data_IF_717782087401
#
_entry.id   IF_717782087401
#
_cell.length_a   1.000
_cell.length_b   1.000
_cell.length_c   1.000
_cell.angle_alpha   90.00
_cell.angle_beta   90.00
_cell.angle_gamma   90.00
#
_symmetry.space_group_name_H-M   'P 1'
#
loop_
_entity.id
_entity.type
_entity.pdbx_description
1 polymer ?
#
# COMPACT_ATOMS: atom_id res chain seq x y z
N UNK A 1 0.09 67.17 12.83
CA UNK A 1 -0.25 65.67 12.93
C UNK A 1 -0.30 65.09 11.49
N UNK A 2 0.23 64.34 10.90
CA UNK A 2 -0.12 64.04 8.80
C UNK A 2 -1.04 62.57 9.51
N UNK A 3 -2.62 61.45 9.11
CA UNK A 3 -2.99 60.82 8.88
C UNK A 3 -1.91 59.78 8.45
N UNK A 4 -1.74 59.12 9.17
CA UNK A 4 -1.33 57.42 8.61
C UNK A 4 -1.38 57.56 7.32
N UNK A 5 -1.14 57.09 5.92
CA UNK A 5 -0.86 57.12 4.61
C UNK A 5 -1.81 55.44 4.67
N UNK A 6 -2.19 54.66 5.36
CA UNK A 6 -2.92 53.66 5.44
C UNK A 6 -4.63 53.35 5.19
N UNK A 7 -5.10 54.97 5.56
CA UNK A 7 -6.56 54.57 5.49
C UNK A 7 -7.15 55.16 3.78
N UNK A 8 -6.48 55.00 2.88
CA UNK A 8 -6.75 55.67 1.77
C UNK A 8 -6.77 55.07 1.06
N UNK A 9 -6.91 53.18 0.76
CA UNK A 9 -7.10 52.69 -0.36
C UNK A 9 -8.75 51.17 -0.08
N UNK A 10 -9.14 51.31 0.74
CA UNK A 10 -10.04 50.51 0.85
C UNK A 10 -11.09 50.67 1.88
N UNK A 11 -10.75 52.35 2.73
CA UNK A 11 -12.42 52.38 3.50
C UNK A 11 -12.96 51.35 4.38
N UNK A 12 -11.94 50.62 4.58
CA UNK A 12 -12.55 49.88 5.84
C UNK A 12 -11.50 49.48 6.99
N UNK A 13 -11.69 49.36 7.85
CA UNK A 13 -10.96 49.09 9.46
C UNK A 13 -10.34 47.85 9.17
N UNK A 14 -8.87 47.75 9.68
CA UNK A 14 -7.98 46.53 9.79
C UNK A 14 -8.78 45.82 10.70
N UNK A 15 -9.18 45.91 11.55
CA UNK A 15 -10.27 44.93 12.59
C UNK A 15 -11.45 44.20 11.86
N UNK A 16 -11.98 44.76 10.65
CA UNK A 16 -13.02 44.38 9.37
C UNK A 16 -12.02 43.31 8.81
N UNK A 17 -11.20 43.52 8.23
CA UNK A 17 -10.34 42.90 7.18
C UNK A 17 -10.27 41.48 8.00
N UNK A 18 -9.67 41.59 9.35
CA UNK A 18 -9.13 40.56 10.12
C UNK A 18 -10.53 39.65 10.35
N UNK A 19 -11.58 40.08 10.59
CA UNK A 19 -12.93 39.44 10.56
C UNK A 19 -12.95 38.68 9.20
N UNK A 20 -13.19 39.46 8.10
CA UNK A 20 -13.13 38.87 6.73
C UNK A 20 -12.00 37.68 6.55
N UNK A 21 -11.25 37.52 7.18
CA UNK A 21 -10.05 36.87 6.39
C UNK A 21 -10.21 35.65 7.81
N UNK A 22 -10.86 35.81 8.95
CA UNK A 22 -11.61 34.94 9.68
C UNK A 22 -12.28 34.19 9.44
N UNK A 23 -13.06 34.71 9.02
CA UNK A 23 -14.61 34.37 8.43
C UNK A 23 -14.24 33.31 6.91
N UNK A 24 -13.70 34.13 6.33
CA UNK A 24 -12.95 32.99 4.60
C UNK A 24 -12.15 31.44 5.32
N UNK A 25 -11.62 32.17 5.97
CA UNK A 25 -10.54 30.60 6.45
C UNK A 25 -11.45 30.00 7.21
N UNK A 26 -12.57 29.85 8.29
CA UNK A 26 -13.48 29.41 8.40
C UNK A 26 -14.48 28.70 7.34
N UNK A 27 -15.26 29.70 6.61
CA UNK A 27 -15.74 28.71 5.53
C UNK A 27 -14.89 27.93 4.83
N UNK A 28 -13.62 28.34 4.21
CA UNK A 28 -12.48 27.14 3.97
C UNK A 28 -12.60 26.00 4.32
N UNK A 29 -12.20 25.94 5.66
CA UNK A 29 -12.17 24.78 6.56
C UNK A 29 -13.35 24.35 6.83
N UNK A 30 -14.84 24.52 6.89
CA UNK A 30 -15.98 24.13 6.83
C UNK A 30 -15.94 23.58 5.22
N UNK A 31 -15.79 24.19 4.16
CA UNK A 31 -15.84 23.43 2.50
C UNK A 31 -15.42 22.35 2.69
N UNK A 32 -13.66 22.24 3.03
CA UNK A 32 -12.42 21.32 2.66
C UNK A 32 -13.72 19.97 3.83
N UNK A 33 -13.86 20.49 5.07
CA UNK A 33 -15.16 19.08 5.45
C UNK A 33 -15.78 18.43 5.24
N UNK A 34 -16.73 19.50 4.68
CA UNK A 34 -17.98 18.75 3.81
C UNK A 34 -17.48 18.61 2.67
N UNK A 35 -16.40 18.73 1.74
CA UNK A 35 -16.00 17.67 0.37
C UNK A 35 -15.51 16.69 1.01
N UNK A 36 -14.50 15.99 2.71
CA UNK A 36 -14.44 15.08 2.66
C UNK A 36 -15.51 14.66 3.51
N UNK A 37 -16.74 15.15 3.83
CA UNK A 37 -17.63 14.03 4.59
C UNK A 37 -18.37 13.59 3.20
N UNK A 38 -18.78 14.59 2.15
CA UNK A 38 -19.23 13.89 1.02
C UNK A 38 -18.39 12.35 0.76
N UNK A 39 -17.12 12.75 1.06
CA UNK A 39 -16.73 11.66 -0.19
C UNK A 39 -16.65 10.39 0.71
N UNK A 40 -16.58 10.48 1.80
CA UNK A 40 -16.83 9.51 3.07
C UNK A 40 -17.89 8.71 2.81
N UNK A 41 -19.16 9.28 2.48
CA UNK A 41 -20.70 9.08 2.19
C UNK A 41 -20.69 8.11 0.81
N UNK A 42 -19.84 8.62 -0.25
CA UNK A 42 -19.80 7.58 -1.22
C UNK A 42 -19.06 6.35 -1.01
N UNK A 43 -17.61 6.49 -0.33
CA UNK A 43 -17.07 5.41 -0.13
C UNK A 43 -17.47 4.36 0.88
N UNK A 44 -18.75 5.11 1.80
CA UNK A 44 -19.22 3.83 2.97
C UNK A 44 -20.24 3.22 2.12
N UNK A 45 -20.79 3.45 1.22
CA UNK A 45 -21.76 3.26 0.22
C UNK A 45 -21.25 2.13 -0.75
N UNK A 46 -20.03 2.59 -1.33
CA UNK A 46 -19.20 1.43 -2.40
C UNK A 46 -18.95 -0.04 -1.63
N UNK A 47 -18.26 0.11 0.09
CA UNK A 47 -17.71 -0.68 0.98
C UNK A 47 -18.63 -1.57 1.78
N UNK A 48 -20.59 -0.98 1.67
CA UNK A 48 -21.23 -1.42 2.16
C UNK A 48 -21.92 -2.69 1.09
N UNK A 49 -22.08 -1.92 -0.06
CA UNK A 49 -22.71 -3.20 -1.23
C UNK A 49 -21.35 -4.28 -1.82
N UNK A 50 -20.25 -4.04 -1.15
CA UNK A 50 -19.19 -5.19 -1.71
C UNK A 50 -18.93 -6.08 -0.30
N UNK A 51 -19.26 -5.56 0.86
CA UNK A 51 -19.30 -6.64 1.94
C UNK A 51 -20.66 -7.13 1.99
N UNK A 52 -22.10 -6.73 1.02
CA UNK A 52 -23.40 -7.10 1.41
C UNK A 52 -23.32 -8.60 -0.29
N UNK A 53 -22.06 -8.35 -0.91
CA UNK A 53 -22.02 -9.26 -1.97
C UNK A 53 -21.00 -10.30 -1.27
N UNK A 54 -20.44 -9.80 -0.76
CA UNK A 54 -19.49 -10.38 -0.03
C UNK A 54 -19.84 -11.75 0.72
N UNK A 55 -20.46 -11.31 1.76
CA UNK A 55 -21.52 -12.20 2.54
C UNK A 55 -22.40 -12.68 1.82
N UNK A 56 -23.12 -12.74 1.17
CA UNK A 56 -24.02 -13.75 0.05
C UNK A 56 -23.19 -14.80 -0.62
N UNK A 57 -22.47 -14.32 -1.24
CA UNK A 57 -21.31 -15.39 -1.38
C UNK A 57 -20.31 -16.33 -0.42
N UNK A 58 -20.48 -15.74 0.42
CA UNK A 58 -20.04 -16.66 1.57
C UNK A 58 -20.81 -17.84 1.97
N UNK A 59 -22.10 -16.72 2.06
CA UNK A 59 -23.51 -17.85 2.38
C UNK A 59 -23.71 -18.76 1.48
N UNK A 60 -23.78 -18.42 0.02
CA UNK A 60 -23.58 -19.73 -0.92
C UNK A 60 -22.82 -20.60 -0.81
N UNK A 61 -21.26 -20.14 -0.48
CA UNK A 61 -20.21 -21.39 -0.09
C UNK A 61 -20.43 -21.94 0.44
N UNK A 62 -20.95 -21.21 2.17
CA UNK A 62 -21.35 -22.58 3.53
C UNK A 62 -22.17 -23.42 3.07
N UNK A 63 -23.53 -23.36 1.59
CA UNK A 63 -24.39 -23.86 1.30
C UNK A 63 -23.64 -25.09 -0.06
N UNK A 64 -22.87 -25.03 -0.84
CA UNK A 64 -21.97 -25.73 -1.36
C UNK A 64 -21.30 -26.93 -0.91
N UNK A 65 -20.46 -26.10 0.77
CA UNK A 65 -19.39 -27.01 1.14
C UNK A 65 -20.01 -28.23 1.79
N UNK A 66 -21.63 -28.80 1.39
CA UNK A 66 -22.27 -29.69 1.99
C UNK A 66 -22.29 -30.35 1.23
N UNK A 67 -21.66 -30.45 0.03
CA UNK A 67 -22.16 -31.82 -0.87
C UNK A 67 -20.67 -32.27 -1.92
N UNK A 68 -19.61 -32.02 -1.62
CA UNK A 68 -18.69 -33.15 -1.84
C UNK A 68 -17.18 -33.31 -0.63
N UNK A 69 -17.74 -34.98 -0.25
CA UNK A 69 -16.04 -35.43 0.04
C UNK A 69 -16.09 -36.48 -0.74
N UNK A 70 -14.39 -36.14 -1.76
CA UNK A 70 -14.13 -37.73 -1.51
C UNK A 70 -12.55 -37.74 -1.81
N UNK A 71 -11.84 -38.83 -1.41
CA UNK A 71 -10.85 -38.85 -1.43
C UNK A 71 -9.22 -38.54 -2.25
N UNK A 72 -7.96 -38.15 -1.89
CA UNK A 72 -6.93 -38.89 -1.83
C UNK A 72 -5.60 -37.96 -1.47
N UNK A 73 -4.98 -39.19 -0.50
CA UNK A 73 -3.83 -39.29 -0.13
C UNK A 73 -2.62 -37.96 -0.59
N UNK A 74 -2.18 -37.44 0.73
CA UNK A 74 -1.03 -37.07 1.01
C UNK A 74 -0.70 -36.56 2.24
N UNK A 75 -0.38 -36.78 3.26
CA UNK A 75 0.05 -36.28 4.38
C UNK A 75 0.20 -37.02 5.92
N UNK A 76 1.02 -38.42 6.00
CA UNK A 76 1.25 -38.78 6.78
C UNK A 76 2.28 -38.29 7.77
N UNK A 77 2.14 -36.89 8.46
CA UNK A 77 2.83 -36.58 9.30
C UNK A 77 2.72 -35.34 10.04
N UNK A 78 1.36 -35.62 11.41
CA UNK A 78 0.82 -34.20 12.13
C UNK A 78 0.12 -34.84 12.88
N UNK A 79 -0.16 -36.01 13.24
CA UNK A 79 -1.36 -36.37 14.22
C UNK A 79 -0.94 -36.11 15.88
N UNK A 80 -0.58 -35.76 16.29
CA UNK A 80 -0.88 -35.57 18.20
C UNK A 80 -2.01 -34.84 17.98
N UNK A 81 -3.67 -34.96 18.34
CA UNK A 81 -4.31 -34.00 18.91
C UNK A 81 -4.32 -32.86 20.29
N UNK A 82 -3.30 -32.24 19.96
CA UNK A 82 -3.71 -31.27 20.47
C UNK A 82 -4.29 -29.98 20.31
N UNK A 83 -5.19 -29.12 21.12
CA UNK A 83 -6.15 -27.86 20.47
C UNK A 83 -5.41 -27.42 18.94
N UNK A 84 -6.24 -27.85 18.08
CA UNK A 84 -5.16 -27.20 16.81
C UNK A 84 -5.14 -25.26 17.12
N UNK A 85 -3.52 -25.05 17.16
CA UNK A 85 -3.27 -24.05 17.41
C UNK A 85 -3.47 -22.94 16.39
N UNK A 86 -4.54 -21.91 17.10
CA UNK A 86 -5.22 -21.12 16.45
C UNK A 86 -4.44 -20.12 15.54
N UNK A 87 -4.37 -20.26 14.31
CA UNK A 87 -3.99 -19.68 13.51
C UNK A 87 -3.61 -17.99 13.60
N UNK A 88 -3.30 -17.33 13.96
CA UNK A 88 -2.95 -15.87 14.75
C UNK A 88 -2.20 -15.02 13.21
N UNK A 89 -1.85 -15.39 12.62
CA UNK A 89 -1.43 -14.61 11.27
C UNK A 89 -1.58 -13.55 10.93
N UNK A 90 -0.96 -12.51 10.98
CA UNK A 90 -1.70 -11.34 10.21
C UNK A 90 -1.03 -10.55 9.34
N UNK A 91 -1.07 -10.57 8.03
CA UNK A 91 -0.32 -9.86 7.40
C UNK A 91 -0.29 -7.99 6.74
N UNK A 92 0.32 -7.34 6.44
CA UNK A 92 0.10 -6.19 6.82
C UNK A 92 0.72 -5.81 4.76
N UNK A 93 -0.29 -5.82 4.40
CA UNK A 93 0.14 -4.98 2.55
C UNK A 93 -0.43 -3.89 2.53
N UNK A 94 0.86 -2.43 3.09
CA UNK A 94 0.54 -1.05 3.13
C UNK A 94 0.66 -0.26 1.80
N UNK A 95 -0.02 -0.60 0.91
CA UNK A 95 0.48 -0.81 -0.70
C UNK A 95 0.99 0.58 -1.22
N UNK A 96 1.43 0.93 -1.71
CA UNK A 96 2.06 1.99 -2.59
C UNK A 96 0.97 1.67 -3.85
N UNK A 97 0.77 3.23 -4.28
CA UNK A 97 0.05 3.75 -5.89
C UNK A 97 0.79 3.28 -6.86
N UNK A 98 0.44 2.68 -7.93
CA UNK A 98 1.02 2.49 -9.10
C UNK A 98 2.20 2.08 -9.25
N UNK A 99 2.54 0.45 -8.43
CA UNK A 99 3.17 -0.16 -8.14
C UNK A 99 2.76 -1.99 -8.37
N UNK A 100 1.99 -2.00 -9.26
CA UNK A 100 1.57 -3.64 -9.54
C UNK A 100 0.11 -3.74 -7.92
N UNK A 101 0.20 -2.49 -7.42
CA UNK A 101 -0.90 -3.10 -6.64
C UNK A 101 -1.96 -3.72 -6.46
N UNK A 102 -2.41 -3.51 -7.79
CA UNK A 102 -4.23 -3.93 -8.21
C UNK A 102 -4.32 -5.88 -8.57
N UNK A 103 -3.59 -5.80 -9.12
CA UNK A 103 -3.43 -7.00 -9.68
C UNK A 103 -2.44 -7.92 -7.97
N UNK A 104 -1.43 -7.83 -7.67
CA UNK A 104 -1.50 -8.26 -6.06
C UNK A 104 -2.52 -8.34 -4.92
N UNK A 105 -3.00 -7.65 -4.86
CA UNK A 105 -4.71 -7.46 -4.07
C UNK A 105 -5.42 -8.41 -4.87
N UNK A 106 -5.79 -8.31 -6.29
CA UNK A 106 -6.40 -9.84 -6.88
C UNK A 106 -6.04 -10.73 -6.51
N UNK A 107 -4.55 -10.91 -6.73
CA UNK A 107 -4.49 -12.82 -6.67
C UNK A 107 -4.33 -12.79 -5.36
N UNK A 108 -4.27 -11.94 -3.95
CA UNK A 108 -3.80 -12.39 -3.01
C UNK A 108 -5.91 -12.88 -2.19
N UNK A 109 -6.42 -11.94 -2.83
CA UNK A 109 -8.46 -12.44 -2.83
C UNK A 109 -8.40 -13.72 -3.45
N UNK A 110 -7.85 -14.06 -4.85
CA UNK A 110 -8.17 -15.46 -5.04
C UNK A 110 -7.63 -16.51 -4.66
N UNK A 111 -6.34 -16.21 -4.03
CA UNK A 111 -5.79 -17.31 -3.32
C UNK A 111 -6.38 -17.51 -1.87
N UNK A 112 -6.91 -16.14 -1.04
CA UNK A 112 -7.62 -16.50 0.19
C UNK A 112 -8.86 -17.53 -0.18
N UNK A 113 -9.59 -17.72 -0.91
CA UNK A 113 -10.45 -18.92 -1.36
C UNK A 113 -9.24 -20.15 -1.40
N UNK A 114 -8.63 -20.18 -2.06
CA UNK A 114 -7.73 -21.93 -1.86
C UNK A 114 -6.84 -22.06 -0.60
N UNK A 115 -6.21 -20.90 -0.07
CA UNK A 115 -5.70 -21.40 0.91
C UNK A 115 -6.47 -20.78 2.31
N UNK A 116 -7.67 -20.41 2.51
CA UNK A 116 -8.36 -20.54 3.90
C UNK A 116 -7.83 -19.43 4.58
N UNK A 117 -7.43 -17.68 4.20
CA UNK A 117 -7.22 -16.51 4.81
C UNK A 117 -8.43 -16.00 4.72
N UNK A 118 -8.09 -14.68 5.36
CA UNK A 118 -9.60 -13.67 4.95
C UNK A 118 -8.45 -12.46 3.97
N UNK A 119 -9.03 -12.04 3.07
CA UNK A 119 -8.47 -10.82 2.35
C UNK A 119 -8.82 -9.75 2.56
N UNK A 120 -8.74 -8.33 3.38
CA UNK A 120 -9.52 -7.64 3.79
C UNK A 120 -8.50 -6.49 3.38
N UNK A 121 -9.98 -5.36 2.64
CA UNK A 121 -9.48 -4.08 1.90
C UNK A 121 -9.50 -3.03 2.97
N UNK A 122 -8.44 -2.20 3.82
CA UNK A 122 -8.36 -1.07 4.61
C UNK A 122 -8.94 0.03 3.89
N UNK A 123 -10.00 0.66 4.25
CA UNK A 123 -10.60 2.01 3.37
C UNK A 123 -9.76 3.36 4.39
N UNK A 124 -8.96 3.72 3.79
CA UNK A 124 -8.64 5.52 4.92
C UNK A 124 -9.28 6.63 3.39
N UNK A 125 -9.56 7.31 4.48
CA UNK A 125 -10.52 8.50 3.43
C UNK A 125 -8.94 9.58 2.74
N UNK A 126 -9.13 10.18 1.45
CA UNK A 126 -8.14 10.39 1.04
C UNK A 126 -7.36 11.24 1.62
N UNK A 127 -7.91 12.37 1.90
CA UNK A 127 -7.91 13.39 3.57
C UNK A 127 -6.83 12.80 4.59
N UNK A 128 -7.37 11.86 5.43
CA UNK A 128 -6.29 11.63 6.20
C UNK A 128 -5.44 10.19 6.05
N UNK A 129 -4.44 9.99 4.90
CA UNK A 129 -3.61 9.00 4.62
C UNK A 129 -2.60 8.60 5.69
N UNK A 130 -2.70 9.83 6.45
CA UNK A 130 -1.64 9.39 7.76
C UNK A 130 -2.71 10.08 8.67
N UNK A 131 -2.85 8.54 9.18
CA UNK A 131 -3.95 8.49 10.79
C UNK A 131 -3.14 9.19 11.91
N UNK A 132 -4.45 9.78 12.26
CA UNK A 132 -3.65 9.97 13.80
C UNK A 132 -3.84 9.29 14.45
N UNK A 133 -2.70 9.50 15.70
CA UNK A 133 -2.52 9.00 16.91
C UNK A 133 -4.09 7.75 17.61
N UNK A 134 -4.89 8.45 17.79
CA UNK A 134 -6.08 7.67 18.40
C UNK A 134 -6.82 6.78 17.14
N UNK A 135 -6.68 7.07 15.65
CA UNK A 135 -6.91 6.62 14.45
C UNK A 135 -6.13 5.14 14.58
N UNK A 136 -4.77 5.41 14.61
CA UNK A 136 -3.49 4.21 14.62
C UNK A 136 -3.71 3.16 15.53
N UNK A 137 -4.07 3.80 17.15
CA UNK A 137 -4.44 2.70 17.96
C UNK A 137 -5.53 2.22 17.80
N UNK A 138 -6.71 2.85 17.47
CA UNK A 138 -8.19 2.17 16.80
C UNK A 138 -7.73 0.82 15.35
N UNK A 139 -6.96 1.38 14.91
CA UNK A 139 -6.39 0.44 13.58
C UNK A 139 -6.02 -1.29 14.15
N UNK A 140 -4.63 -0.51 15.01
CA UNK A 140 -3.95 -1.28 15.71
C UNK A 140 -4.73 -2.58 16.36
N UNK A 141 -5.83 -1.94 17.66
CA UNK A 141 -6.42 -2.48 18.49
C UNK A 141 -7.68 -3.56 17.45
N UNK A 142 -8.22 -3.36 16.71
CA UNK A 142 -9.51 -3.79 15.43
C UNK A 142 -8.03 -4.63 15.04
N UNK A 143 -7.36 -4.83 13.69
CA UNK A 143 -6.75 -5.77 13.72
C UNK A 143 -6.36 -6.85 14.58
N UNK A 144 -6.01 -6.78 15.58
CA UNK A 144 -5.11 -7.51 16.47
C UNK A 144 -6.20 -8.30 17.39
N UNK A 145 -7.10 -7.75 17.26
CA UNK A 145 -8.44 -8.58 18.55
C UNK A 145 -9.42 -9.22 17.67
N UNK A 146 -9.61 -9.27 16.38
CA UNK A 146 -10.45 -9.84 15.47
C UNK A 146 -10.24 -11.51 14.75
N UNK A 147 -10.24 -11.84 16.17
CA UNK A 147 -10.07 -13.25 15.80
C UNK A 147 -10.63 -14.09 14.96
N UNK A 148 -12.19 -13.57 14.02
CA UNK A 148 -12.65 -14.17 13.38
C UNK A 148 -12.41 -13.94 11.77
N UNK A 149 -11.41 -13.15 11.83
CA UNK A 149 -10.67 -12.96 10.59
C UNK A 149 -9.39 -13.41 10.04
N UNK A 150 -8.60 -13.89 10.90
CA UNK A 150 -7.83 -14.60 11.21
C UNK A 150 -7.77 -16.01 11.00
N UNK A 151 -6.64 -16.38 9.95
CA UNK A 151 -5.32 -15.31 9.45
C UNK A 151 -5.94 -14.58 8.17
N UNK A 152 -5.24 -12.99 8.63
CA UNK A 152 -5.64 -12.39 7.17
C UNK A 152 -4.48 -11.38 6.82
N UNK A 153 -4.61 -10.97 5.47
CA UNK A 153 -4.20 -10.11 4.94
C UNK A 153 -4.76 -9.02 5.11
N UNK A 154 -4.39 -7.80 5.18
CA UNK A 154 -4.89 -6.32 5.34
C UNK A 154 -4.03 -5.63 4.17
N UNK A 155 -4.79 -5.46 3.36
CA UNK A 155 -4.29 -4.10 2.21
C UNK A 155 -5.03 -2.75 2.52
N UNK A 156 -4.17 -1.78 1.98
CA UNK A 156 -4.96 -0.31 2.05
C UNK A 156 -3.86 0.50 1.28
N UNK A 157 -3.68 1.69 1.35
CA UNK A 157 -3.50 2.82 0.75
C UNK A 157 -2.61 3.95 2.32
N UNK A 158 -1.73 3.14 3.16
CA UNK A 158 -1.60 3.76 4.14
C UNK A 158 -0.21 4.17 4.45
N UNK A 159 0.89 4.86 5.27
CA UNK A 159 2.01 4.66 5.61
C UNK A 159 2.54 3.66 6.27
N UNK A 160 3.40 3.06 6.92
CA UNK A 160 4.12 2.13 7.44
C UNK A 160 3.76 2.72 9.35
N UNK A 161 3.53 1.96 10.09
CA UNK A 161 2.80 2.11 11.78
C UNK A 161 3.31 1.08 12.40
N UNK A 162 3.99 1.79 13.19
CA UNK A 162 5.18 0.47 14.23
C UNK A 162 4.39 0.27 15.20
N UNK A 163 3.82 -1.02 14.92
CA UNK A 163 3.03 -1.48 15.74
C UNK A 163 3.63 -1.68 17.76
N UNK A 164 5.36 -1.64 17.45
CA UNK A 164 5.96 -1.58 18.72
C UNK A 164 5.22 -0.44 19.66
N UNK A 165 5.45 0.81 18.76
CA UNK A 165 5.27 1.79 19.89
C UNK A 165 3.47 2.45 20.23
N UNK A 166 2.76 1.20 20.39
CA UNK A 166 1.38 0.92 21.01
C UNK A 166 1.86 -0.53 21.76
N UNK A 167 2.69 -0.67 22.03
CA UNK A 167 2.36 -2.10 23.36
C UNK A 167 2.40 -3.66 22.87
N UNK A 168 2.09 -3.44 21.40
CA UNK A 168 1.75 -4.69 20.81
C UNK A 168 2.55 -5.82 20.37
N UNK A 169 2.24 -7.17 21.42
CA UNK A 169 3.15 -8.06 21.30
C UNK A 169 3.32 -8.93 19.91
N UNK A 170 1.78 -9.39 19.53
CA UNK A 170 1.99 -10.23 18.13
C UNK A 170 1.83 -9.13 16.91
N UNK A 171 3.04 -8.60 16.63
CA UNK A 171 3.40 -8.12 15.76
C UNK A 171 3.09 -8.22 14.12
N UNK A 172 2.26 -7.90 12.92
CA UNK A 172 1.72 -8.23 11.73
C UNK A 172 3.25 -8.18 11.06
N UNK A 173 3.27 -9.44 9.97
CA UNK A 173 4.13 -9.61 8.94
C UNK A 173 4.17 -8.41 7.99
N UNK A 174 4.88 -7.59 7.72
CA UNK A 174 4.75 -6.35 6.58
C UNK A 174 5.48 -7.06 5.44
N UNK A 175 4.29 -6.84 4.38
CA UNK A 175 5.22 -6.84 2.80
C UNK A 175 4.93 -5.85 2.35
N UNK A 176 5.76 -5.55 0.98
CA UNK A 176 5.59 -4.31 0.19
C UNK A 176 6.02 -4.63 -0.98
N UNK A 177 5.47 -4.07 -2.25
CA UNK A 177 5.55 -3.94 -3.21
C UNK A 177 5.96 -2.46 -3.81
N UNK A 178 7.23 -1.97 -4.52
CA UNK A 178 7.61 -0.78 -5.42
C UNK A 178 7.81 -0.47 -6.62
N UNK A 179 8.21 0.11 -7.29
CA UNK A 179 8.57 0.36 -8.42
C UNK A 179 9.42 1.95 -8.78
N UNK A 180 10.04 1.95 -9.70
CA UNK A 180 11.28 2.90 -10.29
C UNK A 180 10.24 4.11 -9.86
N UNK A 181 11.56 4.98 -9.66
CA UNK A 181 10.06 6.23 -8.83
C UNK A 181 9.52 6.90 -10.52
N UNK A 182 10.48 7.20 -11.78
CA UNK A 182 10.02 7.99 -11.99
C UNK A 182 8.72 7.43 -13.21
N UNK A 183 9.05 6.01 -13.19
CA UNK A 183 8.42 5.45 -13.96
C UNK A 183 6.70 5.08 -12.73
N UNK A 184 6.36 5.07 -11.96
CA UNK A 184 5.78 5.30 -10.88
C UNK A 184 4.78 6.70 -10.89
N UNK A 185 5.72 7.32 -11.05
CA UNK A 185 5.15 9.04 -11.37
C UNK A 185 4.56 9.32 -12.71
N UNK A 186 5.20 8.81 -13.60
CA UNK A 186 4.53 8.96 -14.79
C UNK A 186 3.25 8.63 -15.13
N UNK A 187 2.88 6.93 -14.75
CA UNK A 187 2.31 6.03 -14.53
C UNK A 187 0.70 6.46 -13.68
N UNK A 188 1.45 7.40 -12.31
CA UNK A 188 0.12 8.52 -12.12
C UNK A 188 -0.41 9.54 -12.77
N UNK A 189 0.58 10.23 -13.30
CA UNK A 189 0.04 11.48 -13.76
C UNK A 189 -0.34 11.28 -15.09
N UNK A 190 -0.64 9.85 -16.30
CA UNK A 190 -1.31 9.34 -17.29
C UNK A 190 -2.75 8.64 -16.98
N UNK A 191 -2.79 8.42 -15.86
CA UNK A 191 -3.74 7.46 -14.49
C UNK A 191 -5.02 8.60 -14.26
N UNK A 192 -4.33 10.19 -13.75
CA UNK A 192 -5.39 10.71 -13.81
C UNK A 192 -5.94 11.34 -14.80
N UNK A 193 -5.16 11.27 -16.26
CA UNK A 193 -5.79 11.86 -17.54
C UNK A 193 -6.54 10.93 -18.19
N UNK A 194 -6.47 9.67 -18.06
CA UNK A 194 -7.12 8.30 -19.26
C UNK A 194 -7.25 7.43 -18.22
N UNK A 195 -7.42 7.27 -17.25
CA UNK A 195 -8.10 6.10 -16.27
C UNK A 195 -6.88 5.16 -16.42
N UNK A 196 -8.13 3.80 -16.59
CA UNK A 196 -7.48 2.89 -16.43
C UNK A 196 -8.43 1.64 -17.12
N UNK A 197 -8.18 0.71 -16.95
CA UNK A 197 -8.37 -0.32 -18.16
C UNK A 197 -9.84 -1.46 -16.66
N UNK A 198 -9.12 -1.37 -15.89
CA UNK A 198 -9.97 -1.95 -14.81
C UNK A 198 -11.05 -1.35 -14.65
N UNK A 199 -11.43 0.12 -14.49
CA UNK A 199 -12.61 0.59 -14.08
C UNK A 199 -12.89 2.44 -15.36
N UNK A 200 -13.02 1.41 -16.43
CA UNK A 200 -12.74 2.32 -17.15
C UNK A 200 -13.75 3.53 -17.69
N UNK A 201 -15.19 3.52 -16.99
CA UNK A 201 -16.31 4.25 -16.66
C UNK A 201 -16.00 5.58 -15.75
N UNK A 202 -14.81 5.37 -15.04
CA UNK A 202 -14.47 6.09 -13.64
C UNK A 202 -14.32 7.23 -14.41
N UNK A 203 -14.26 8.42 -14.70
CA UNK A 203 -14.23 9.99 -14.59
C UNK A 203 -13.22 10.28 -13.87
N UNK A 204 -11.50 10.38 -13.95
CA UNK A 204 -10.52 10.69 -13.15
C UNK A 204 -10.70 11.92 -13.10
N UNK A 205 -10.06 12.92 -11.94
CA UNK A 205 -9.85 14.04 -11.41
C UNK A 205 -9.10 15.07 -12.85
N UNK A 206 -8.39 14.42 -13.51
CA UNK A 206 -7.76 15.23 -14.88
C UNK A 206 -8.31 14.61 -15.97
N UNK A 207 -9.22 14.15 -16.02
CA UNK A 207 -10.12 13.61 -17.45
C UNK A 207 -10.49 14.53 -17.90
N UNK A 208 -9.94 14.95 -19.42
CA UNK A 208 -10.18 15.71 -20.48
C UNK A 208 -9.09 16.75 -20.54
N UNK A 209 -7.83 16.06 -19.79
CA UNK A 209 -6.60 17.02 -19.87
C UNK A 209 -6.02 16.16 -20.64
N UNK A 210 -5.33 16.64 -22.02
CA UNK A 210 -4.29 15.62 -22.96
C UNK A 210 -2.95 15.80 -22.83
N UNK A 211 -3.09 16.93 -22.43
CA UNK A 211 -0.83 17.39 -21.89
C UNK A 211 -0.53 16.29 -21.59
N UNK A 212 0.27 15.96 -22.31
CA UNK A 212 2.19 15.28 -21.89
C UNK A 212 2.83 15.25 -20.84
N UNK A 213 3.59 14.42 -20.30
CA UNK A 213 4.51 14.28 -19.39
C UNK A 213 4.78 15.70 -19.39
N UNK A 214 5.80 15.53 -20.39
CA UNK A 214 6.75 16.59 -21.29
C UNK A 214 6.48 17.91 -20.95
N UNK A 215 4.92 18.16 -21.82
CA UNK A 215 5.11 19.78 -22.07
C UNK A 215 4.78 19.83 -20.54
N UNK A 216 4.14 19.30 -19.30
CA UNK A 216 3.88 19.47 -18.32
C UNK A 216 5.09 20.08 -17.82
N UNK A 217 6.72 19.28 -17.86
CA UNK A 217 7.48 19.14 -17.20
C UNK A 217 8.44 20.63 -17.55
N UNK A 218 8.40 20.71 -19.21
CA UNK A 218 8.56 22.12 -19.93
C UNK A 218 7.34 23.09 -19.21
N UNK A 219 6.96 23.29 -19.21
CA UNK A 219 6.06 24.65 -18.67
C UNK A 219 6.40 24.79 -17.05
N UNK A 220 6.55 23.80 -16.23
CA UNK A 220 6.76 23.44 -14.75
C UNK A 220 5.43 23.28 -13.95
N UNK A 221 4.27 22.65 -14.62
CA UNK A 221 3.08 22.71 -14.12
C UNK A 221 3.01 21.75 -12.75
N UNK A 222 1.87 22.23 -12.22
CA UNK A 222 1.51 21.71 -10.54
C UNK A 222 1.97 19.86 -10.74
N UNK A 223 0.51 18.93 -11.53
CA UNK A 223 0.94 18.26 -11.96
C UNK A 223 2.13 16.88 -11.89
N UNK A 224 3.21 17.60 -12.11
CA UNK A 224 4.63 17.01 -13.06
C UNK A 224 5.75 17.75 -11.77
N UNK A 225 5.79 18.47 -11.24
CA UNK A 225 6.36 19.03 -10.21
C UNK A 225 7.19 18.04 -9.16
N UNK A 226 8.61 18.03 -9.25
CA UNK A 226 9.29 16.92 -8.43
C UNK A 226 8.79 16.83 -7.25
N UNK A 227 8.55 17.44 -6.31
CA UNK A 227 7.86 17.09 -5.04
C UNK A 227 6.58 15.73 -5.11
N UNK A 228 5.97 15.97 -6.30
CA UNK A 228 4.82 15.21 -6.48
C UNK A 228 5.64 13.46 -6.53
N UNK A 229 6.61 13.37 -6.60
CA UNK A 229 7.69 12.07 -6.74
C UNK A 229 7.33 11.62 -5.91
N UNK A 230 7.88 12.11 -4.04
CA UNK A 230 7.93 11.81 -2.84
C UNK A 230 6.59 11.15 -2.30
N UNK A 231 6.55 10.17 -2.36
CA UNK A 231 5.68 8.72 -2.24
C UNK A 231 6.14 7.61 -1.57
N UNK A 232 7.55 7.00 -1.98
CA UNK A 232 7.35 5.98 -1.67
C UNK A 232 8.16 6.09 -0.01
N UNK A 233 8.97 7.02 0.31
CA UNK A 233 9.60 7.20 0.97
C UNK A 233 8.93 7.70 2.18
N UNK A 234 8.06 8.45 2.08
CA UNK A 234 7.06 8.43 2.97
C UNK A 234 6.36 7.80 3.68
N UNK A 235 6.46 6.57 2.49
CA UNK A 235 4.81 4.96 2.83
C UNK A 235 5.72 4.39 3.98
N UNK A 236 7.35 4.20 3.50
CA UNK A 236 8.21 3.41 4.32
C UNK A 236 8.03 4.16 6.36
N UNK A 237 8.86 5.35 5.33
CA UNK A 237 9.10 6.39 6.75
C UNK A 237 7.68 6.16 8.02
N UNK A 238 6.59 6.14 7.69
CA UNK A 238 5.52 6.01 8.31
C UNK A 238 4.83 7.46 8.74
N UNK A 239 4.54 7.56 9.81
CA UNK A 239 3.45 8.50 10.32
C UNK A 239 3.80 9.48 10.78
N UNK A 240 5.69 9.78 11.38
CA UNK A 240 5.84 11.35 11.61
C UNK A 240 6.05 12.55 10.72
N UNK A 241 5.52 13.73 11.24
CA UNK A 241 5.30 14.58 10.41
C UNK A 241 6.41 14.75 9.47
N UNK A 242 7.86 14.49 9.64
CA UNK A 242 9.50 14.81 8.99
C UNK A 242 9.38 13.67 7.56
N UNK A 243 8.13 12.35 7.39
CA UNK A 243 8.58 12.13 6.74
C UNK A 243 7.56 12.89 5.43
N UNK A 244 7.21 13.63 5.60
CA UNK A 244 6.23 14.15 4.23
C UNK A 244 7.04 15.19 3.82
N UNK A 245 7.64 15.74 4.76
CA UNK A 245 8.37 16.85 3.77
C UNK A 245 9.41 16.66 2.86
N UNK A 246 9.22 16.66 1.49
CA UNK A 246 9.54 16.22 0.52
C UNK A 246 11.38 16.66 0.16
N UNK A 247 12.30 15.68 0.16
CA UNK A 247 13.83 15.89 -0.31
C UNK A 247 14.24 15.73 1.33
N UNK A 248 13.42 15.41 2.49
CA UNK A 248 14.41 14.89 3.41
C UNK A 248 14.74 13.94 3.88
N UNK A 249 16.46 13.94 4.17
CA UNK A 249 17.69 12.88 4.23
C UNK A 249 16.87 12.57 5.34
N UNK A 250 16.82 12.66 6.43
CA UNK A 250 16.39 11.86 7.73
C UNK A 250 15.21 10.89 6.97
N UNK A 251 13.97 11.48 6.39
CA UNK A 251 12.81 10.60 6.02
C UNK A 251 12.97 9.40 4.98
N UNK A 252 14.58 9.48 4.09
CA UNK A 252 15.11 8.20 3.54
C UNK A 252 16.16 7.36 4.34
N UNK A 253 16.58 7.95 5.36
CA UNK A 253 17.43 7.09 6.34
C UNK A 253 16.10 6.12 7.09
N UNK A 254 14.93 6.69 7.65
CA UNK A 254 14.28 6.14 8.86
C UNK A 254 13.86 5.30 7.58
N UNK A 255 13.13 5.28 6.00
CA UNK A 255 12.60 4.48 5.35
C UNK A 255 13.53 3.49 5.59
N UNK A 256 14.22 3.52 4.80
CA UNK A 256 15.53 2.03 5.02
C UNK A 256 15.42 1.51 6.22
N UNK A 257 15.70 2.25 7.63
CA UNK A 257 15.59 1.43 8.43
C UNK A 257 14.64 0.71 8.73
N UNK A 258 13.14 1.38 8.41
CA UNK A 258 11.79 0.59 8.48
C UNK A 258 11.68 -0.84 7.63
N UNK A 259 12.11 -0.19 6.48
CA UNK A 259 12.35 -1.85 5.30
C UNK A 259 13.07 -2.88 5.91
N UNK A 260 14.52 -2.12 6.63
CA UNK A 260 15.53 -3.04 6.53
C UNK A 260 14.76 -3.96 8.28
N UNK A 261 14.35 -3.38 8.95
CA UNK A 261 14.09 -4.19 10.46
C UNK A 261 12.74 -4.56 10.25
N UNK A 262 11.23 -4.07 9.92
CA UNK A 262 10.27 -4.35 10.30
C UNK A 262 9.52 -4.88 8.81
N UNK A 263 9.84 -5.24 7.47
CA UNK A 263 9.67 -5.51 6.32
C UNK A 263 10.09 -7.18 6.63
N UNK A 264 9.37 -8.03 6.18
CA UNK A 264 9.71 -9.39 5.93
C UNK A 264 10.36 -9.11 4.32
N UNK A 265 9.70 -8.86 3.23
CA UNK A 265 10.28 -8.70 1.76
C UNK A 265 9.49 -7.33 1.32
N UNK A 266 10.21 -6.75 0.70
CA UNK A 266 9.81 -5.35 -0.46
C UNK A 266 10.33 -5.76 -1.97
N UNK A 267 9.54 -6.22 -2.52
CA UNK A 267 9.64 -6.80 -3.80
C UNK A 267 9.49 -5.55 -4.89
N UNK A 268 10.16 -5.44 -5.96
CA UNK A 268 10.19 -4.33 -7.19
C UNK A 268 8.53 -4.67 -7.98
N UNK A 269 7.88 -4.00 -8.88
CA UNK A 269 7.04 -4.04 -9.69
C UNK A 269 7.63 -4.66 -11.29
N UNK A 270 8.98 -4.66 -11.38
CA UNK A 270 9.60 -4.87 -12.67
C UNK A 270 9.96 -6.68 -12.29
N UNK A 271 10.30 -7.15 -11.12
CA UNK A 271 10.28 -8.48 -11.14
C UNK A 271 9.49 -9.20 -9.90
N UNK A 272 7.87 -8.89 -11.11
CA UNK A 272 7.04 -9.24 -9.96
C UNK A 272 6.94 -11.07 -9.78
N UNK A 273 7.13 -11.82 -10.79
CA UNK A 273 6.85 -13.27 -10.54
C UNK A 273 8.31 -13.75 -9.76
N UNK A 274 9.11 -13.43 -9.21
CA UNK A 274 10.50 -13.77 -8.01
C UNK A 274 9.59 -13.41 -6.43
N UNK A 275 8.84 -11.83 -6.85
CA UNK A 275 8.70 -11.17 -5.79
C UNK A 275 7.29 -12.93 -4.82
N UNK A 276 6.77 -12.80 -6.64
CA UNK A 276 5.50 -13.84 -5.59
C UNK A 276 6.16 -15.37 -5.42
N UNK A 277 7.71 -15.62 -6.11
CA UNK A 277 8.20 -17.05 -5.88
C UNK A 277 8.45 -16.99 -3.93
N UNK A 278 9.04 -15.54 -3.62
CA UNK A 278 9.76 -15.59 -2.67
C UNK A 278 8.35 -15.87 -1.85
N UNK A 279 7.29 -14.98 -1.57
CA UNK A 279 6.03 -15.12 -1.17
C UNK A 279 5.33 -16.75 -0.94
N UNK A 280 5.83 -17.36 -1.52
CA UNK A 280 5.30 -18.84 -1.44
C UNK A 280 6.12 -19.40 -0.86
N UNK A 281 7.34 -19.80 -0.88
CA UNK A 281 8.60 -20.12 0.03
C UNK A 281 8.25 -19.11 1.88
N UNK A 282 8.11 -18.16 1.48
CA UNK A 282 8.35 -17.61 3.04
C UNK A 282 7.43 -17.10 3.62
N UNK A 283 6.02 -17.64 2.91
CA UNK A 283 4.22 -17.41 3.69
C UNK A 283 3.47 -18.26 2.91
N UNK A 284 3.69 -19.74 2.73
CA UNK A 284 3.06 -20.58 2.24
C UNK A 284 1.54 -20.90 2.85
N UNK A 285 1.40 -20.54 3.99
CA UNK A 285 0.04 -20.36 4.55
C UNK A 285 -0.93 -19.47 3.42
N UNK A 286 -0.39 -18.37 3.40
CA UNK A 286 -1.20 -17.70 2.68
C UNK A 286 -1.10 -17.59 1.22
N UNK A 287 0.19 -17.50 0.50
CA UNK A 287 0.79 -17.48 -0.84
C UNK A 287 0.92 -19.25 -1.19
N UNK A 288 1.20 -19.92 -1.02
CA UNK A 288 0.97 -21.39 -1.83
C UNK A 288 0.27 -21.42 -3.12
N UNK A 289 0.79 -21.70 -4.12
CA UNK A 289 -0.01 -21.36 -5.77
C UNK A 289 -0.41 -20.36 -6.34
N UNK A 290 0.60 -19.21 -5.77
CA UNK A 290 0.71 -18.02 -6.43
C UNK A 290 1.36 -17.49 -7.76
N UNK A 291 2.06 -18.24 -7.34
CA UNK A 291 3.52 -18.54 -9.04
C UNK A 291 2.51 -18.99 -9.86
N UNK A 292 2.26 -20.15 -10.26
CA UNK A 292 0.84 -20.73 -10.92
C UNK A 292 -0.04 -19.92 -11.67
N UNK A 293 -1.09 -19.78 -10.11
CA UNK A 293 -1.95 -18.93 -10.15
C UNK A 293 -1.74 -17.45 -11.27
N UNK A 294 -1.20 -17.04 -11.24
CA UNK A 294 -0.63 -15.73 -11.58
C UNK A 294 -0.11 -16.17 -13.39
N UNK A 295 0.86 -17.17 -13.31
CA UNK A 295 1.55 -17.72 -14.76
C UNK A 295 -0.06 -17.71 -15.70
N UNK A 296 -0.92 -18.97 -14.86
CA UNK A 296 -2.27 -19.16 -15.52
C UNK A 296 -3.16 -18.11 -15.73
N UNK A 297 -2.74 -16.65 -15.13
CA UNK A 297 -4.25 -16.08 -15.21
C UNK A 297 -4.14 -15.11 -16.46
N UNK A 298 -5.54 -14.85 -17.01
CA UNK A 298 -5.19 -14.24 -18.50
C UNK A 298 -5.80 -12.32 -17.89
N UNK A 299 -5.56 -12.52 -16.70
CA UNK A 299 -6.23 -10.91 -16.45
C UNK A 299 -4.95 -10.29 -14.69
N UNK A 300 -3.60 -10.91 -15.42
CA UNK A 300 -2.29 -10.81 -14.95
C UNK A 300 -1.98 -9.17 -14.48
N UNK A 301 -2.03 -8.65 -15.14
CA UNK A 301 -1.73 -7.26 -14.84
C UNK A 301 -3.08 -6.33 -14.85
N UNK A 302 -3.41 -5.97 -14.24
CA UNK A 302 -4.75 -5.05 -14.22
C UNK A 302 -4.41 -3.98 -13.65
N UNK A 303 -5.50 -2.78 -14.19
CA UNK A 303 -5.01 -1.36 -13.85
C UNK A 303 -3.89 -0.79 -14.63
N UNK A 304 -3.90 -1.11 -16.03
CA UNK A 304 -2.77 -0.49 -16.60
C UNK A 304 -3.85 0.85 -17.29
N UNK A 305 -2.51 1.79 -17.60
CA UNK A 305 -3.00 2.81 -17.38
C UNK A 305 -3.14 3.36 -19.36
N UNK A 306 -4.52 3.88 -18.92
CA UNK A 306 -4.60 3.49 -20.86
C UNK A 306 -4.23 3.84 -21.96
N UNK A 307 -3.42 4.74 -21.57
CA UNK A 307 -2.57 5.47 -22.20
C UNK A 307 -1.52 6.24 -22.05
N UNK A 308 -0.36 6.09 -21.87
CA UNK A 308 1.01 6.27 -21.79
C UNK A 308 2.07 6.45 -22.41
N UNK A 309 2.48 7.59 -22.62
CA UNK A 309 3.61 8.12 -23.53
C UNK A 309 5.36 7.99 -23.14
N UNK A 310 6.60 7.35 -23.42
CA UNK A 310 7.35 7.62 -22.97
C UNK A 310 7.74 8.83 -22.76
N UNK A 311 8.16 9.30 -21.97
CA UNK A 311 9.18 10.74 -21.48
C UNK A 311 10.49 11.08 -22.93
N UNK A 312 10.32 12.31 -22.84
CA UNK A 312 12.20 12.74 -23.54
C UNK A 312 12.85 12.71 -23.16
N UNK A 313 14.16 12.43 -23.55
CA UNK A 313 15.29 12.69 -23.08
C UNK A 313 15.62 13.80 -21.90
N UNK A 314 15.26 14.97 -22.37
CA UNK A 314 15.61 16.39 -21.74
C UNK A 314 14.66 16.35 -20.63
N UNK A 315 12.97 15.87 -20.70
CA UNK A 315 12.42 15.32 -19.37
C UNK A 315 12.87 14.71 -18.29
N UNK A 316 13.55 13.79 -18.97
CA UNK A 316 14.45 12.54 -17.87
C UNK A 316 15.29 13.16 -17.36
N UNK A 317 16.02 13.65 -17.84
CA UNK A 317 17.25 14.52 -17.47
C UNK A 317 16.68 15.43 -16.21
N UNK A 318 15.85 15.98 -16.76
CA UNK A 318 15.35 17.47 -15.90
C UNK A 318 14.80 17.10 -14.71
N UNK A 319 14.19 15.81 -14.36
CA UNK A 319 13.70 15.16 -13.84
C UNK A 319 14.65 14.71 -12.74
N UNK A 320 15.57 13.79 -12.94
CA UNK A 320 16.92 13.00 -12.30
C UNK A 320 17.63 14.11 -11.92
N UNK A 321 17.92 15.19 -12.04
CA UNK A 321 18.52 16.42 -11.63
C UNK A 321 17.86 16.73 -10.03
N UNK A 322 17.06 16.46 -9.87
CA UNK A 322 15.99 16.97 -8.66
C UNK A 322 16.29 16.25 -7.33
N UNK A 323 16.82 16.44 -6.41
CA UNK A 323 16.63 16.23 -5.11
C UNK A 323 16.06 15.02 -4.53
N UNK A 324 14.85 15.06 -5.14
CA UNK A 324 13.56 14.56 -4.42
C UNK A 324 13.60 13.17 -5.44
N UNK A 325 14.48 13.09 -6.74
CA UNK A 325 14.04 12.07 -7.59
C UNK A 325 15.17 11.49 -7.04
N UNK A 326 16.29 11.79 -6.37
CA UNK A 326 17.80 11.09 -6.07
C UNK A 326 17.73 10.42 -4.95
N UNK A 327 16.47 11.00 -4.38
CA UNK A 327 16.57 10.40 -2.60
C UNK A 327 15.17 8.88 -3.05
N UNK A 328 14.50 9.51 -3.47
CA UNK A 328 13.68 8.15 -3.97
C UNK A 328 14.29 7.34 -4.81
N UNK A 329 14.94 7.46 -5.71
CA UNK A 329 15.97 6.48 -6.00
C UNK A 329 16.74 5.75 -5.24
N UNK A 330 17.57 6.60 -4.36
CA UNK A 330 18.39 5.92 -3.59
C UNK A 330 17.38 4.85 -2.88
N UNK A 331 16.29 5.11 -2.22
CA UNK A 331 15.27 4.21 -1.56
C UNK A 331 14.82 2.64 -2.35
N UNK A 332 14.93 3.30 -3.53
CA UNK A 332 14.31 2.52 -4.57
C UNK A 332 15.80 1.59 -4.97
N UNK A 333 16.94 1.79 -5.01
CA UNK A 333 18.07 1.14 -4.90
C UNK A 333 18.24 -0.24 -4.05
N UNK A 334 18.18 0.71 -2.99
CA UNK A 334 18.62 0.33 -1.62
C UNK A 334 17.16 -1.32 -1.43
N UNK A 335 16.33 -0.64 -1.53
CA UNK A 335 15.00 -2.09 -1.76
C UNK A 335 15.32 -3.25 -2.72
N UNK A 336 16.37 -2.79 -4.21
CA UNK A 336 16.33 -3.48 -5.00
C UNK A 336 17.30 -4.72 -4.72
N UNK A 337 18.45 -3.55 -3.79
CA UNK A 337 19.19 -4.66 -3.53
C UNK A 337 18.99 -5.68 -2.29
N UNK A 338 18.35 -5.87 -1.23
CA UNK A 338 17.66 -6.37 -0.14
C UNK A 338 16.82 -7.27 -0.97
N UNK A 339 15.87 -6.87 -2.07
CA UNK A 339 14.92 -7.85 -2.46
C UNK A 339 16.21 -8.72 -3.20
N UNK A 340 16.97 -8.77 -3.97
CA UNK A 340 18.03 -9.39 -4.59
C UNK A 340 18.51 -10.78 -4.00
N UNK A 341 19.17 -10.04 -2.01
CA UNK A 341 19.66 -10.83 -1.39
C UNK A 341 18.65 -12.43 -1.01
N UNK A 342 17.59 -11.54 -0.34
CA UNK A 342 16.30 -12.50 0.07
C UNK A 342 16.18 -13.66 -1.05
N UNK A 343 16.32 -12.79 -2.27
CA UNK A 343 15.92 -14.07 -3.60
C UNK A 343 17.26 -15.04 -3.88
N UNK A 344 18.11 -14.74 -3.79
CA UNK A 344 19.05 -15.45 -4.20
C UNK A 344 19.37 -16.35 -2.98
N UNK A 345 19.11 -15.90 -1.41
CA UNK A 345 18.82 -17.06 -0.47
C UNK A 345 18.17 -17.78 -0.53
N UNK A 346 16.47 -17.65 -0.87
CA UNK A 346 15.44 -18.81 -1.31
C UNK A 346 15.36 -19.50 -2.15
N UNK A 347 16.38 -18.61 -3.46
CA UNK A 347 16.19 -19.89 -4.40
C UNK A 347 17.39 -20.99 -4.24
N UNK A 348 18.47 -20.64 -3.59
CA UNK A 348 19.49 -21.22 -3.14
C UNK A 348 18.96 -22.76 -2.01
N UNK A 349 18.25 -22.05 -1.36
CA UNK A 349 17.42 -23.11 -0.62
C UNK A 349 16.75 -24.10 -1.35
N UNK A 350 15.80 -23.83 -2.16
CA UNK A 350 15.38 -24.63 -3.36
C UNK A 350 16.39 -25.47 -3.61
N UNK A 351 17.50 -25.42 -4.08
CA UNK A 351 18.10 -26.32 -4.68
C UNK A 351 19.01 -26.92 -4.22
N UNK A 352 19.06 -26.68 -2.70
CA UNK A 352 19.57 -27.79 -1.41
C UNK A 352 18.92 -28.51 -1.06
N UNK A 353 18.72 -29.80 -1.15
CA UNK A 353 17.54 -30.34 -0.96
C UNK A 353 17.92 -30.98 0.86
N UNK A 354 17.09 -30.68 2.12
CA UNK A 354 17.15 -31.08 3.74
C UNK A 354 17.07 -29.49 4.35
N UNK A 355 16.10 -29.97 5.58
CA UNK A 355 17.05 -28.26 6.28
C UNK A 355 17.91 -28.04 6.72
N UNK A 356 19.12 -27.50 6.60
CA UNK A 356 19.93 -26.77 6.90
C UNK A 356 20.63 -26.72 8.43
N UNK A 357 19.24 -26.79 9.11
CA UNK A 357 19.49 -27.29 11.06
C UNK A 357 19.08 -28.54 11.40
N UNK A 358 19.13 -29.07 12.56
CA UNK A 358 18.93 -30.00 13.24
C UNK A 358 18.70 -29.41 15.01
N UNK A 359 17.92 -29.81 15.42
CA UNK A 359 17.75 -29.34 17.21
C UNK A 359 18.32 -30.67 17.74
N UNK A 360 19.41 -30.74 18.18
CA UNK A 360 19.76 -31.64 19.10
C UNK A 360 19.99 -31.73 20.62
N UNK A 361 19.98 -32.33 21.53
CA UNK A 361 20.04 -32.69 22.97
C UNK A 361 19.40 -31.50 23.53
N UNK A 362 17.48 -31.86 22.97
CA UNK A 362 16.19 -31.41 23.78
C UNK A 362 15.90 -31.78 24.84
N UNK A 363 16.57 -31.26 26.15
CA UNK A 363 16.14 -31.71 27.36
C UNK A 363 15.46 -30.67 28.06
N UNK A 364 14.55 -31.01 29.27
CA UNK A 364 14.40 -32.45 29.58
C UNK A 364 13.98 -33.41 28.59
N UNK A 365 13.83 -34.84 28.05
CA UNK A 365 13.68 -35.82 27.79
C UNK A 365 12.36 -35.74 28.47
N UNK A 366 10.80 -35.08 28.52
CA UNK A 366 9.39 -35.39 29.59
C UNK A 366 9.73 -36.63 29.56
N UNK A 367 9.12 -37.09 30.82
CA UNK A 367 8.97 -38.38 31.67
C UNK A 367 8.04 -38.87 30.87
#
# INVERSE_FOLDING_TARGET
MSPSLWTQVLGVSVRTWACVVISLLFCFRVYRNFGCLKQELEILADSHVKLQQTFVNSKLKSSLVSISSDESADNIYWSKKGAKARDDAIILYNRVPKTGSTSFARLTLDLCTINGFSSIYVNISHCERVLSLANQMKFITNITNWDEAKPAVYHGHMPFIDFTRFGIKKRPIYINLIREPLDRFMSYYYFLRFGDDFRPDKIRRRSGNNETFDECVARGGRSCRPEKLWLQVPYFCGHHPACRRAGSEWALEEAKRNLFHHYLVVGITEDFLSFLSVLEVALPRFYRGATALFEKGRNTQLRKTSKKLPPLPETVKKIKESNIYRLERKFYDFAVEQFRIIKYEILNDRLKEGDKFLFQNIEPKTV
#
